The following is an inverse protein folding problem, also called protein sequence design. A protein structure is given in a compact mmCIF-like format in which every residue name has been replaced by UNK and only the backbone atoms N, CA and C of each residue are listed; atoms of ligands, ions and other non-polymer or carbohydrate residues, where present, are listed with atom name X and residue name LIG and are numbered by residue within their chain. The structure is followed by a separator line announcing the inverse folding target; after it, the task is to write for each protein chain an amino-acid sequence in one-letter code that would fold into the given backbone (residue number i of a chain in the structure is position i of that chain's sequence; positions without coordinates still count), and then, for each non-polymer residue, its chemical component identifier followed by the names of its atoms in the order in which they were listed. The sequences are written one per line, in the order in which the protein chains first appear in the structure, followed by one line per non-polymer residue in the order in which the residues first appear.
data_IF_199109437793
#
_entry.id   IF_199109437793
#
_cell.length_a   1.000
_cell.length_b   1.000
_cell.length_c   1.000
_cell.angle_alpha   90.00
_cell.angle_beta   90.00
_cell.angle_gamma   90.00
#
_symmetry.space_group_name_H-M   'P 1'
#
loop_
_entity.id
_entity.type
_entity.pdbx_description
1 polymer ?
#
# COMPACT_ATOMS: atom_id res chain seq x y z
N UNK A 1 -17.67 -0.69 44.29
CA UNK A 1 -16.09 -1.05 43.78
C UNK A 1 -16.23 -1.79 42.40
N UNK A 2 -17.68 -2.86 42.07
CA UNK A 2 -17.96 -4.02 41.50
C UNK A 2 -17.42 -2.91 40.38
N UNK A 3 -18.44 -1.76 39.76
CA UNK A 3 -18.27 -0.92 38.62
C UNK A 3 -17.10 -0.34 38.06
N UNK A 4 -16.35 -0.22 39.01
CA UNK A 4 -14.70 0.42 39.18
C UNK A 4 -13.81 -1.08 37.98
N UNK A 5 -14.15 -1.85 39.10
CA UNK A 5 -13.32 -3.33 38.25
C UNK A 5 -14.04 -3.31 36.84
N UNK A 6 -15.38 -3.47 36.54
CA UNK A 6 -15.96 -3.76 35.13
C UNK A 6 -15.47 -2.84 34.43
N UNK A 7 -15.55 -1.27 34.97
CA UNK A 7 -14.79 -0.64 33.43
C UNK A 7 -13.39 -0.25 33.65
N UNK A 8 -12.24 -0.95 34.58
CA UNK A 8 -10.76 -1.06 34.55
C UNK A 8 -10.95 -2.52 33.25
N UNK A 9 -11.58 -3.52 33.21
CA UNK A 9 -11.52 -4.69 32.37
C UNK A 9 -12.26 -4.43 31.05
N UNK A 10 -13.50 -3.30 31.00
CA UNK A 10 -13.59 -3.22 29.94
C UNK A 10 -12.58 -2.16 29.31
N UNK A 11 -12.01 -1.58 29.70
CA UNK A 11 -10.57 -0.47 29.29
C UNK A 11 -9.11 -1.51 29.03
N UNK A 12 -9.11 -2.53 30.22
CA UNK A 12 -8.04 -3.80 29.66
C UNK A 12 -8.72 -4.42 27.81
N UNK A 13 -9.78 -4.79 27.47
CA UNK A 13 -10.40 -5.14 26.84
C UNK A 13 -10.20 -4.35 25.52
N UNK A 14 -10.05 -2.97 25.14
CA UNK A 14 -10.17 -1.80 24.45
C UNK A 14 -8.70 -1.60 24.24
N UNK A 15 -7.84 -1.94 25.41
CA UNK A 15 -6.06 -1.41 24.84
C UNK A 15 -6.09 -2.78 23.86
N UNK A 16 -6.52 -4.21 24.44
CA UNK A 16 -5.83 -4.81 24.01
C UNK A 16 -6.27 -5.23 22.41
N UNK A 17 -7.36 -4.74 22.18
CA UNK A 17 -7.99 -4.64 20.83
C UNK A 17 -7.15 -3.61 19.94
N UNK A 18 -7.23 -2.18 20.37
CA UNK A 18 -6.22 -1.50 19.82
C UNK A 18 -4.86 -1.90 19.45
N UNK A 19 -4.43 -2.63 20.65
CA UNK A 19 -2.49 -2.78 20.19
C UNK A 19 -3.00 -4.32 18.79
N UNK A 20 -4.15 -4.63 18.94
CA UNK A 20 -4.18 -5.90 17.64
C UNK A 20 -4.08 -4.87 16.32
N UNK A 21 -4.75 -3.91 16.41
CA UNK A 21 -5.13 -2.95 15.34
C UNK A 21 -4.09 -2.35 14.46
N UNK A 22 -3.41 -2.06 15.24
CA UNK A 22 -2.11 -1.39 15.62
C UNK A 22 -0.95 -2.25 14.68
N UNK A 23 -0.99 -3.80 15.06
CA UNK A 23 -0.14 -4.45 14.55
C UNK A 23 -0.70 -4.86 12.74
N UNK A 24 -1.80 -4.77 12.96
CA UNK A 24 -2.30 -4.92 11.57
C UNK A 24 -2.07 -4.06 10.83
N UNK A 25 -2.41 -2.72 11.15
CA UNK A 25 -2.14 -1.02 10.57
C UNK A 25 -0.57 -1.15 10.37
N UNK A 26 0.11 -1.61 10.45
CA UNK A 26 1.66 -1.41 10.40
C UNK A 26 2.03 -2.73 9.44
N UNK A 27 1.15 -4.03 9.51
CA UNK A 27 1.39 -4.79 8.90
C UNK A 27 1.31 -4.75 7.29
N UNK A 28 0.16 -4.03 7.17
CA UNK A 28 -0.55 -3.34 5.63
C UNK A 28 0.42 -2.39 5.21
N UNK A 29 0.78 -1.65 6.19
CA UNK A 29 1.67 -0.07 5.77
C UNK A 29 2.98 -0.98 5.72
N UNK A 30 3.73 -2.05 5.78
CA UNK A 30 4.99 -2.19 5.36
C UNK A 30 4.84 -3.03 4.26
N UNK A 31 3.15 -3.98 4.07
CA UNK A 31 3.81 -4.68 2.81
C UNK A 31 3.58 -3.05 1.22
N UNK A 32 2.76 -1.97 1.73
CA UNK A 32 2.87 -1.27 1.17
C UNK A 32 3.72 -0.12 0.58
N UNK A 33 4.97 0.14 1.71
CA UNK A 33 6.21 0.26 1.19
C UNK A 33 7.30 -0.78 0.83
N UNK A 34 7.13 -2.05 0.21
CA UNK A 34 8.18 -3.07 0.21
C UNK A 34 7.41 -2.84 -1.73
N UNK A 35 6.22 -2.71 -1.52
CA UNK A 35 5.70 -2.21 -3.24
C UNK A 35 6.33 -1.12 -3.77
N UNK A 36 6.25 -0.33 -3.00
CA UNK A 36 6.39 1.33 -3.10
C UNK A 36 8.39 1.34 -3.76
N UNK A 37 9.00 0.72 -2.74
CA UNK A 37 10.33 0.50 -2.97
C UNK A 37 10.49 -0.16 -4.48
N UNK A 38 9.86 -1.57 -4.42
CA UNK A 38 10.22 -2.29 -5.87
C UNK A 38 9.89 -1.61 -7.18
N UNK A 39 8.74 -0.73 -6.85
CA UNK A 39 7.66 -0.12 -8.18
C UNK A 39 8.87 1.06 -8.62
N UNK A 40 9.76 1.85 -7.32
CA UNK A 40 10.55 3.16 -7.44
C UNK A 40 11.70 2.56 -8.18
N UNK A 41 12.22 1.19 -7.83
CA UNK A 41 13.46 0.75 -8.64
C UNK A 41 13.36 0.41 -10.11
N UNK A 42 12.22 -0.33 -10.38
CA UNK A 42 11.60 -0.94 -11.74
C UNK A 42 11.43 0.61 -12.41
N UNK A 43 11.08 1.59 -11.81
CA UNK A 43 10.73 2.63 -12.26
C UNK A 43 11.75 3.49 -13.01
N UNK A 44 13.33 3.49 -12.20
CA UNK A 44 14.48 3.42 -11.97
C UNK A 44 15.12 3.14 -13.37
N UNK A 45 15.02 1.99 -13.04
CA UNK A 45 15.70 1.43 -14.26
C UNK A 45 14.87 1.42 -15.84
N UNK A 46 13.33 1.97 -16.12
CA UNK A 46 12.71 2.52 -17.01
C UNK A 46 13.05 3.48 -17.71
N UNK A 47 13.55 4.66 -16.10
CA UNK A 47 14.13 5.89 -17.15
C UNK A 47 15.60 5.79 -17.75
N UNK A 48 16.50 4.83 -17.19
CA UNK A 48 17.36 4.47 -17.24
C UNK A 48 18.17 4.43 -18.73
N UNK A 49 16.54 2.89 -18.84
CA UNK A 49 16.64 2.32 -20.32
C UNK A 49 16.64 3.25 -21.51
N UNK A 50 15.28 4.09 -21.04
CA UNK A 50 14.65 5.29 -22.02
C UNK A 50 15.93 6.67 -22.72
N UNK A 51 17.15 6.64 -21.49
CA UNK A 51 18.23 7.86 -21.84
C UNK A 51 19.61 7.42 -22.07
N UNK A 52 20.09 5.45 -21.92
CA UNK A 52 21.14 5.26 -22.17
C UNK A 52 20.94 4.54 -23.56
N UNK A 53 19.65 4.65 -24.17
CA UNK A 53 19.54 3.75 -25.56
C UNK A 53 20.21 4.51 -26.54
N UNK A 54 20.90 4.27 -27.39
CA UNK A 54 21.11 5.49 -28.56
C UNK A 54 20.38 4.84 -29.72
N UNK A 55 19.61 5.03 -30.33
CA UNK A 55 19.16 4.46 -31.21
C UNK A 55 20.09 4.47 -32.80
N UNK A 56 20.71 3.44 -33.30
CA UNK A 56 20.88 3.43 -34.42
C UNK A 56 20.23 3.09 -35.54
N UNK A 57 20.36 3.86 -37.06
CA UNK A 57 19.87 4.00 -38.02
C UNK A 57 19.18 2.74 -38.82
N UNK A 58 19.50 1.57 -38.25
CA UNK A 58 18.69 0.30 -38.70
C UNK A 58 17.91 -0.16 -37.95
N UNK A 59 17.05 0.50 -36.71
CA UNK A 59 16.01 0.36 -35.90
C UNK A 59 14.61 0.41 -36.60
N UNK A 60 13.97 -0.92 -37.23
CA UNK A 60 12.59 -0.59 -37.88
C UNK A 60 11.82 0.01 -36.80
N UNK A 61 11.31 0.86 -37.81
CA UNK A 61 9.96 2.34 -36.63
C UNK A 61 8.75 1.29 -36.15
N UNK A 62 8.89 0.41 -36.37
CA UNK A 62 7.39 -0.32 -35.28
C UNK A 62 8.09 -0.78 -34.10
N UNK A 63 9.25 -1.22 -34.09
CA UNK A 63 10.18 -1.59 -32.87
C UNK A 63 10.43 -0.47 -31.86
N UNK A 64 10.91 0.95 -32.59
CA UNK A 64 11.05 2.10 -31.94
C UNK A 64 10.16 2.48 -31.51
N UNK A 65 8.83 2.98 -31.92
CA UNK A 65 6.98 3.37 -31.79
C UNK A 65 6.61 2.08 -30.17
N UNK A 66 6.80 0.93 -30.48
CA UNK A 66 6.54 0.12 -29.19
C UNK A 66 7.55 0.25 -28.16
N UNK A 67 8.48 0.55 -28.03
CA UNK A 67 9.88 0.76 -27.23
C UNK A 67 9.20 1.88 -26.00
N UNK A 68 9.05 2.62 -27.07
CA UNK A 68 8.77 4.02 -26.54
C UNK A 68 7.16 4.31 -26.06
N UNK A 69 6.51 3.41 -26.33
CA UNK A 69 5.04 3.18 -25.96
C UNK A 69 5.21 2.33 -24.86
N UNK A 70 5.03 1.45 -24.37
CA UNK A 70 5.51 0.42 -23.70
C UNK A 70 6.57 1.17 -22.37
N UNK A 71 7.68 1.49 -22.56
CA UNK A 71 8.31 2.08 -21.45
C UNK A 71 7.55 3.27 -20.71
N UNK A 72 7.11 3.84 -21.63
CA UNK A 72 6.17 5.50 -21.28
C UNK A 72 4.83 4.72 -20.42
N UNK A 73 4.48 3.42 -20.57
CA UNK A 73 3.07 2.97 -20.02
C UNK A 73 3.56 2.57 -18.87
N UNK A 74 4.91 1.48 -18.72
CA UNK A 74 5.38 0.77 -17.26
C UNK A 74 5.64 2.21 -16.70
N UNK A 75 6.23 3.06 -16.86
CA UNK A 75 6.83 4.46 -16.26
C UNK A 75 5.28 4.99 -15.21
N UNK A 76 4.37 5.15 -16.29
CA UNK A 76 2.87 5.40 -15.87
C UNK A 76 2.64 4.66 -14.42
N UNK A 77 2.55 3.64 -14.75
CA UNK A 77 2.09 2.46 -14.20
C UNK A 77 3.10 2.31 -12.47
N UNK A 78 4.39 2.44 -12.43
CA UNK A 78 5.37 2.43 -11.66
C UNK A 78 4.79 3.74 -10.53
N UNK A 79 4.46 4.51 -11.59
CA UNK A 79 4.37 6.09 -10.46
C UNK A 79 3.12 5.95 -9.95
N UNK A 80 2.15 5.66 -10.49
CA UNK A 80 0.47 5.27 -10.05
C UNK A 80 0.88 4.18 -9.12
N UNK A 81 1.54 3.46 -9.00
CA UNK A 81 1.77 2.63 -7.68
C UNK A 81 2.56 3.45 -6.78
N UNK A 82 3.63 3.87 -6.74
CA UNK A 82 4.12 4.56 -5.59
C UNK A 82 2.71 5.93 -5.10
N UNK A 83 2.18 6.00 -5.96
CA UNK A 83 1.45 7.20 -5.04
C UNK A 83 0.50 6.55 -4.57
N UNK A 84 -0.22 5.11 -5.03
CA UNK A 84 -1.20 4.26 -4.08
C UNK A 84 -0.16 3.90 -3.29
N UNK A 85 1.05 3.80 -3.01
CA UNK A 85 1.46 3.00 -1.42
C UNK A 85 1.72 4.41 -0.60
N UNK A 86 2.12 5.45 -1.44
CA UNK A 86 2.05 6.76 -0.12
C UNK A 86 0.79 7.19 0.29
N UNK A 87 -0.09 7.05 -0.29
CA UNK A 87 -1.43 7.32 0.45
C UNK A 87 -1.62 6.28 1.44
N UNK A 88 -1.31 5.00 0.96
CA UNK A 88 -1.67 3.67 2.37
C UNK A 88 -1.10 3.94 3.36
N UNK A 89 0.66 4.21 3.10
CA UNK A 89 1.48 3.97 4.41
C UNK A 89 1.14 5.35 4.71
N UNK A 90 1.14 6.66 4.05
CA UNK A 90 0.91 7.96 5.06
C UNK A 90 -0.33 7.97 5.64
N UNK A 91 -1.49 8.32 4.99
CA UNK A 91 -2.49 8.87 5.26
C UNK A 91 -3.11 7.95 5.88
N UNK A 92 -2.50 6.14 5.83
CA UNK A 92 -3.55 5.18 6.50
C UNK A 92 -3.59 5.37 7.83
N UNK A 93 -2.37 5.30 8.80
CA UNK A 93 -2.02 5.50 10.03
C UNK A 93 -2.47 7.10 10.69
N UNK A 94 -2.21 7.65 9.48
CA UNK A 94 -2.33 9.23 10.05
C UNK A 94 -3.89 9.41 9.95
N UNK A 95 -5.08 8.98 9.87
CA UNK A 95 -6.11 8.65 9.87
C UNK A 95 -7.19 7.72 11.54
N UNK A 96 -5.81 7.08 11.41
CA UNK A 96 -5.79 5.69 12.33
C UNK A 96 -5.42 6.31 13.71
N UNK A 97 -4.99 7.51 13.87
CA UNK A 97 -4.18 7.96 15.30
C UNK A 97 -4.80 9.17 15.48
N UNK A 98 -5.33 9.81 14.39
CA UNK A 98 -6.20 11.05 14.65
C UNK A 98 -7.40 11.01 14.96
N UNK A 99 -8.59 9.94 14.71
CA UNK A 99 -10.05 10.27 14.88
C UNK A 99 -10.40 9.78 16.18
N UNK A 100 -11.72 10.18 16.26
CA UNK A 100 -12.23 9.79 17.93
C UNK A 100 -12.41 8.09 17.79
N UNK A 101 -12.74 7.64 19.45
CA UNK A 101 -12.49 6.49 19.52
C UNK A 101 -13.83 5.76 18.12
N UNK A 102 -12.58 4.58 17.79
CA UNK A 102 -13.18 3.49 17.01
C UNK A 102 -13.10 4.30 15.67
N UNK A 103 -11.72 5.55 15.30
CA UNK A 103 -11.19 5.50 13.72
C UNK A 103 -10.46 4.70 13.18
N UNK A 104 -9.28 3.89 14.06
CA UNK A 104 -8.53 2.85 13.59
C UNK A 104 -9.38 1.85 13.23
N UNK A 105 -10.35 0.91 13.74
CA UNK A 105 -11.48 0.27 13.31
C UNK A 105 -11.70 0.44 11.68
N UNK A 106 -12.48 1.93 11.55
CA UNK A 106 -13.14 2.59 10.40
C UNK A 106 -11.86 2.69 9.33
N UNK A 107 -10.54 3.33 9.72
CA UNK A 107 -9.69 3.09 8.71
C UNK A 107 -8.54 1.46 8.53
N UNK A 108 -8.76 0.66 9.03
CA UNK A 108 -8.61 -0.87 9.19
C UNK A 108 -9.20 -1.42 7.99
N UNK A 109 -10.32 -1.50 8.08
CA UNK A 109 -11.47 -1.82 7.56
C UNK A 109 -11.40 -1.59 5.70
N UNK A 110 -10.96 -0.46 6.05
CA UNK A 110 -10.81 0.71 4.34
C UNK A 110 -10.29 0.08 3.88
N UNK A 111 -8.89 0.26 4.54
CA UNK A 111 -7.61 -0.72 3.62
C UNK A 111 -7.40 -1.94 3.25
N UNK A 112 -8.62 -3.14 4.49
CA UNK A 112 -9.03 -4.12 4.35
C UNK A 112 -9.57 -4.43 3.09
N UNK A 113 -10.43 -3.54 2.86
CA UNK A 113 -11.78 -3.53 1.77
C UNK A 113 -11.03 -3.49 0.16
N UNK A 114 -9.82 -2.14 0.41
CA UNK A 114 -9.30 -1.92 -1.07
C UNK A 114 -8.39 -3.36 -0.94
N UNK A 115 -7.73 -3.62 -0.40
CA UNK A 115 -7.05 -4.78 -0.43
C UNK A 115 -7.42 -6.04 -0.80
N UNK A 116 -8.43 -6.38 -0.32
CA UNK A 116 -9.43 -7.82 -0.96
C UNK A 116 -10.14 -7.47 -2.44
N UNK A 117 -10.12 -5.71 -2.99
CA UNK A 117 -10.00 -5.43 -4.62
C UNK A 117 -8.85 -6.13 -5.24
N UNK A 118 -7.56 -5.77 -4.91
CA UNK A 118 -6.49 -6.36 -5.92
C UNK A 118 -5.83 -7.43 -5.76
N UNK A 119 -6.27 -8.18 -4.19
CA UNK A 119 -5.94 -9.83 -4.35
C UNK A 119 -6.67 -10.49 -3.08
N UNK A 120 -8.06 -10.79 -3.73
CA UNK A 120 -8.56 -12.32 -3.10
C UNK A 120 -7.73 -12.87 -2.55
N UNK A 121 -7.17 -12.33 -1.49
CA UNK A 121 -7.03 -13.57 -0.10
C UNK A 121 -7.98 -14.74 0.19
N UNK A 122 -7.32 -15.85 0.31
CA UNK A 122 -8.26 -16.93 1.17
C UNK A 122 -9.44 -16.15 2.02
N UNK A 123 -10.67 -16.51 2.15
CA UNK A 123 -11.75 -16.32 2.99
C UNK A 123 -11.43 -16.40 4.44
N UNK A 124 -12.20 -16.01 5.48
CA UNK A 124 -11.53 -15.65 6.62
C UNK A 124 -12.23 -16.69 7.37
N UNK A 125 -11.20 -17.87 7.12
CA UNK A 125 -11.71 -19.51 7.83
C UNK A 125 -10.06 -20.21 7.97
N UNK A 126 -9.26 -19.80 7.16
CA UNK A 126 -7.89 -21.06 7.37
C UNK A 126 -7.06 -20.40 8.64
N UNK A 127 -6.88 -20.70 9.82
CA UNK A 127 -5.69 -20.12 10.38
C UNK A 127 -6.51 -20.40 11.77
#
# INVERSE_FOLDING_TARGET
MLSAENVALENRAIRLMLQIREKELNYITNKYNAMGTQAALVGGFAVTTLTSITITENIPFIVRWLFFAFSSISLACCISCILNATFVTVWGPGLALRGPRGSMAKAYYGMVFEQKQVSPGPGPGQG
#
